data_IF_996820693006
#
_entry.id   IF_996820693006
#
_cell.length_a   1.000
_cell.length_b   1.000
_cell.length_c   1.000
_cell.angle_alpha   90.00
_cell.angle_beta   90.00
_cell.angle_gamma   90.00
#
_symmetry.space_group_name_H-M   'P 1'
#
loop_
_entity.id
_entity.type
_entity.pdbx_description
1 polymer ?
#
# COMPACT_ATOMS: atom_id res chain seq x y z
N UNK A 1 5.62 20.67 5.18
CA UNK A 1 4.85 19.77 4.33
C UNK A 1 6.30 18.54 3.80
N UNK A 2 5.20 17.27 4.92
CA UNK A 2 6.35 16.05 4.37
C UNK A 2 6.10 15.79 2.82
N UNK A 3 7.18 15.29 2.84
CA UNK A 3 7.16 14.67 1.34
C UNK A 3 7.16 13.76 1.28
N UNK A 4 6.57 12.69 0.70
CA UNK A 4 6.89 11.15 0.93
C UNK A 4 7.17 10.84 -0.46
N UNK A 5 8.35 9.74 -0.82
CA UNK A 5 9.06 9.23 -2.35
C UNK A 5 8.44 7.47 -2.40
N UNK A 6 7.75 7.50 -3.45
CA UNK A 6 7.14 6.02 -3.53
C UNK A 6 7.92 5.43 -5.02
N UNK A 7 7.77 4.22 -4.60
CA UNK A 7 8.81 3.15 -5.99
C UNK A 7 7.69 2.52 -6.64
N UNK A 8 7.52 2.78 -7.94
CA UNK A 8 7.13 1.69 -9.02
C UNK A 8 7.87 0.72 -9.05
N UNK A 9 7.32 -0.40 -9.68
CA UNK A 9 8.05 -1.36 -10.61
C UNK A 9 9.43 -0.94 -11.15
N UNK A 10 9.19 -0.05 -11.80
CA UNK A 10 9.59 0.77 -13.17
C UNK A 10 10.85 1.82 -12.56
N UNK A 11 11.20 1.55 -11.53
CA UNK A 11 12.19 2.38 -10.77
C UNK A 11 11.75 4.30 -11.36
N UNK A 12 10.78 4.28 -11.23
CA UNK A 12 9.98 5.75 -11.35
C UNK A 12 9.78 6.29 -10.04
N UNK A 13 9.89 7.47 -8.92
CA UNK A 13 10.10 8.03 -8.21
C UNK A 13 8.73 8.97 -7.97
N UNK A 14 8.12 8.76 -7.19
CA UNK A 14 6.72 9.64 -7.04
C UNK A 14 6.48 10.49 -5.66
N UNK A 15 6.20 11.41 -5.85
CA UNK A 15 5.93 12.07 -4.59
C UNK A 15 4.57 12.09 -4.53
N UNK A 16 4.09 11.75 -3.06
CA UNK A 16 2.85 11.32 -2.44
C UNK A 16 2.43 12.47 -1.88
N UNK A 17 1.18 13.30 -2.11
CA UNK A 17 0.70 14.54 -1.19
C UNK A 17 -0.44 14.02 -0.44
N UNK A 18 -0.33 13.84 1.15
CA UNK A 18 -1.24 13.05 1.94
C UNK A 18 -2.12 14.00 2.01
N UNK A 19 -2.48 14.76 2.11
CA UNK A 19 -3.44 15.40 2.03
C UNK A 19 -4.85 15.69 0.91
N UNK A 20 -4.14 15.09 -0.44
CA UNK A 20 -5.31 15.09 -1.37
C UNK A 20 -5.02 13.55 -2.14
N UNK A 21 -3.69 12.68 -1.70
CA UNK A 21 -4.01 11.44 -2.34
C UNK A 21 -3.30 11.25 -3.52
N UNK A 22 -2.85 12.30 -4.27
CA UNK A 22 -1.84 12.87 -5.49
C UNK A 22 -0.55 12.55 -5.73
N UNK A 23 -0.03 11.63 -6.74
CA UNK A 23 1.07 11.26 -6.71
C UNK A 23 1.57 12.66 -7.81
N UNK A 24 2.60 12.93 -7.95
CA UNK A 24 3.79 13.31 -8.70
C UNK A 24 4.83 13.37 -9.08
N UNK A 25 5.20 13.04 -10.35
CA UNK A 25 7.05 13.03 -10.85
C UNK A 25 7.78 13.57 -9.56
N UNK A 26 8.65 12.58 -9.16
CA UNK A 26 9.74 13.39 -8.30
C UNK A 26 11.08 12.68 -8.51
N UNK A 27 12.21 13.70 -8.29
CA UNK A 27 14.03 13.50 -8.84
C UNK A 27 14.53 13.15 -7.79
N UNK A 28 14.27 12.23 -6.61
CA UNK A 28 15.07 11.46 -5.47
C UNK A 28 14.25 10.87 -4.59
N UNK A 29 15.07 9.96 -3.63
CA UNK A 29 14.55 9.09 -3.00
C UNK A 29 13.74 7.87 -3.16
N UNK A 30 13.79 6.66 -2.58
CA UNK A 30 13.17 5.08 -2.75
C UNK A 30 12.50 5.06 -1.47
N UNK A 31 11.27 4.94 -1.81
CA UNK A 31 10.32 3.71 -0.74
C UNK A 31 8.78 3.51 -1.32
N UNK A 32 8.11 2.50 -0.70
CA UNK A 32 8.15 1.21 -1.26
C UNK A 32 6.09 1.02 -1.58
N UNK A 33 5.27 0.96 -2.74
CA UNK A 33 4.34 0.45 -3.04
C UNK A 33 3.07 1.37 -3.15
N UNK A 34 2.95 1.83 -4.66
CA UNK A 34 1.06 2.12 -4.87
C UNK A 34 0.78 1.75 -5.80
N UNK A 35 -0.69 1.71 -5.96
CA UNK A 35 -1.35 1.55 -7.22
C UNK A 35 -2.85 3.02 -7.27
N UNK A 36 -2.27 3.14 -8.95
CA UNK A 36 -3.56 4.12 -9.52
C UNK A 36 -5.15 3.46 -9.06
N UNK A 37 -5.82 4.70 -8.59
CA UNK A 37 -7.29 4.28 -8.35
C UNK A 37 -7.95 4.75 -9.66
N UNK A 38 -8.33 3.20 -9.79
CA UNK A 38 -9.62 3.51 -11.23
C UNK A 38 -10.39 4.54 -11.71
N UNK A 39 -10.70 4.81 -12.43
CA UNK A 39 -11.79 6.24 -12.89
C UNK A 39 -11.50 7.68 -11.65
N UNK A 40 -10.12 7.43 -11.04
CA UNK A 40 -10.04 8.63 -10.34
C UNK A 40 -8.95 9.36 -10.90
N UNK A 41 -8.90 9.34 -12.24
CA UNK A 41 -7.49 9.95 -12.74
C UNK A 41 -6.10 9.58 -12.15
N UNK A 42 -5.47 9.33 -14.03
CA UNK A 42 -3.67 8.46 -13.22
C UNK A 42 -3.13 9.16 -12.04
N UNK A 43 -3.39 9.89 -11.38
CA UNK A 43 -2.49 10.90 -10.28
C UNK A 43 -2.93 10.43 -8.90
N UNK A 44 -4.68 9.87 -9.05
CA UNK A 44 -4.85 9.27 -7.34
C UNK A 44 -4.05 8.25 -7.39
N UNK A 45 -3.74 7.47 -6.05
CA UNK A 45 -3.11 6.28 -5.42
C UNK A 45 -4.00 5.98 -4.55
N UNK A 46 -3.90 4.13 -4.33
CA UNK A 46 -3.38 3.49 -2.63
C UNK A 46 -2.29 3.93 -2.80
N UNK A 47 -1.63 3.69 -1.49
CA UNK A 47 -0.14 3.88 -1.51
C UNK A 47 -0.17 3.36 0.42
N UNK A 48 1.11 2.39 0.67
CA UNK A 48 1.33 2.09 1.90
C UNK A 48 2.87 2.67 2.22
N UNK A 49 3.14 3.67 3.04
CA UNK A 49 4.59 4.21 3.37
C UNK A 49 5.10 4.45 4.39
N UNK A 50 5.98 4.80 5.22
CA UNK A 50 6.68 5.16 6.44
C UNK A 50 6.57 6.96 6.15
N UNK A 51 5.94 7.62 7.38
CA UNK A 51 6.24 8.77 7.39
C UNK A 51 6.15 9.10 8.86
N UNK A 52 7.08 10.18 9.29
CA UNK A 52 7.18 10.74 10.44
C UNK A 52 8.60 11.16 11.09
N UNK A 53 9.01 12.12 11.99
CA UNK A 53 10.21 12.24 12.66
C UNK A 53 11.04 11.05 13.89
N UNK A 54 11.53 10.30 13.58
CA UNK A 54 12.04 9.48 15.03
C UNK A 54 11.58 8.25 15.06
N UNK A 55 10.17 8.03 15.87
CA UNK A 55 9.11 7.22 14.82
C UNK A 55 8.68 6.43 14.30
N UNK A 56 9.03 7.19 12.86
CA UNK A 56 8.01 6.56 11.66
C UNK A 56 6.89 5.85 11.75
N UNK A 57 5.47 6.91 11.52
CA UNK A 57 4.32 6.03 11.49
C UNK A 57 4.24 5.21 9.90
N UNK A 58 3.66 3.90 9.99
CA UNK A 58 3.28 3.02 9.23
C UNK A 58 1.59 4.01 8.63
N UNK A 59 1.34 3.78 7.20
CA UNK A 59 0.72 4.34 6.65
C UNK A 59 -0.35 3.97 5.70
N UNK A 60 -1.42 3.61 5.78
CA UNK A 60 -2.23 3.13 4.61
C UNK A 60 -3.27 4.39 3.98
N UNK A 61 -3.15 4.56 2.97
CA UNK A 61 -4.03 5.92 2.30
C UNK A 61 -4.91 5.26 0.99
N UNK A 62 -5.84 5.72 1.12
CA UNK A 62 -6.75 5.31 -0.23
C UNK A 62 -7.53 6.87 -0.80
N UNK A 63 -6.83 7.23 -1.45
CA UNK A 63 -7.35 9.08 -2.18
C UNK A 63 -7.01 10.01 -0.72
N UNK A 64 -8.03 10.38 -0.77
CA UNK A 64 -8.16 11.22 0.59
C UNK A 64 -8.16 10.53 2.23
N UNK A 65 -8.19 9.27 1.94
CA UNK A 65 -8.36 8.61 3.38
C UNK A 65 -7.11 8.24 3.62
N UNK A 66 -7.21 8.50 5.11
CA UNK A 66 -5.94 7.77 5.82
C UNK A 66 -5.76 6.80 6.72
N UNK A 67 -5.27 5.76 7.42
CA UNK A 67 -5.70 5.59 8.40
C UNK A 67 -3.78 4.88 8.79
N UNK A 68 -3.46 5.23 10.21
CA UNK A 68 -2.15 4.28 11.45
C UNK A 68 -2.43 2.94 11.03
N UNK A 69 -1.85 2.33 10.60
CA UNK A 69 -1.51 1.14 10.53
C UNK A 69 -1.59 -0.13 11.68
N UNK A 70 -0.85 1.16 12.78
CA UNK A 70 -1.51 0.60 14.43
C UNK A 70 -2.66 0.49 14.89
N UNK A 71 -3.63 1.51 14.51
CA UNK A 71 -4.82 1.42 15.01
C UNK A 71 -5.84 0.97 14.31
N UNK A 72 -5.80 0.15 12.86
CA UNK A 72 -6.10 -0.40 12.11
C UNK A 72 -5.96 -1.87 12.12
N UNK A 73 -6.99 -2.69 11.37
CA UNK A 73 -6.49 -4.12 11.08
C UNK A 73 -7.15 -4.13 9.40
N UNK A 74 -6.68 -4.77 8.48
CA UNK A 74 -6.79 -4.96 6.95
C UNK A 74 -6.99 -6.22 7.11
N UNK A 75 -7.96 -6.55 5.50
CA UNK A 75 -8.16 -8.03 5.79
C UNK A 75 -8.65 -7.85 3.91
N UNK A 76 -8.11 -8.54 3.00
CA UNK A 76 -8.36 -9.80 1.99
C UNK A 76 -9.15 -10.49 2.76
N UNK A 77 -10.41 -10.67 1.16
CA UNK A 77 -11.23 -12.04 1.44
C UNK A 77 -11.25 -11.91 -0.42
N UNK A 78 -11.57 -13.43 -0.78
CA UNK A 78 -12.22 -13.58 -2.00
C UNK A 78 -13.61 -14.22 -2.19
N UNK A 79 -14.51 -13.81 -3.00
CA UNK A 79 -15.90 -14.04 -2.76
C UNK A 79 -15.80 -15.56 -3.75
N UNK A 80 -16.70 -16.38 -4.26
CA UNK A 80 -16.89 -17.50 -4.59
C UNK A 80 -17.31 -17.18 -6.26
N UNK A 81 -17.23 -16.14 -6.54
CA UNK A 81 -17.27 -15.29 -8.05
C UNK A 81 -16.16 -14.80 -8.39
N UNK A 82 -14.84 -14.91 -7.73
CA UNK A 82 -14.02 -14.43 -8.00
C UNK A 82 -13.61 -12.90 -7.55
N UNK A 83 -14.06 -11.95 -6.93
CA UNK A 83 -14.29 -11.04 -6.86
C UNK A 83 -13.78 -11.16 -5.37
N UNK A 84 -12.72 -10.26 -5.17
CA UNK A 84 -11.88 -9.83 -4.17
C UNK A 84 -12.65 -8.14 -3.26
N UNK A 85 -11.98 -8.38 -1.96
CA UNK A 85 -13.11 -7.59 -1.31
C UNK A 85 -11.79 -7.33 -0.03
N UNK A 86 -11.29 -6.07 0.17
CA UNK A 86 -10.60 -5.43 0.34
C UNK A 86 -11.16 -4.58 1.98
N UNK A 87 -11.12 -4.81 2.54
CA UNK A 87 -11.23 -4.13 4.18
C UNK A 87 -10.57 -3.45 5.25
N UNK A 88 -10.31 -2.32 5.22
CA UNK A 88 -9.87 -1.54 6.42
C UNK A 88 -10.82 -1.57 7.83
N UNK A 89 -10.49 -2.15 9.01
CA UNK A 89 -11.26 -2.14 10.40
C UNK A 89 -10.66 -0.77 11.51
N UNK A 90 -11.65 -0.73 11.92
CA UNK A 90 -11.00 0.22 13.16
C UNK A 90 -10.79 -0.50 14.09
N UNK A 91 -10.07 -0.03 14.94
CA UNK A 91 -9.95 -0.49 16.50
C UNK A 91 -11.04 -0.98 17.26
N UNK A 92 -12.33 -0.14 16.77
CA UNK A 92 -13.78 -0.95 17.80
C UNK A 92 -14.57 -2.16 16.76
N UNK A 93 -13.74 -2.61 16.13
CA UNK A 93 -13.86 -3.46 14.64
C UNK A 93 -15.20 -3.21 13.56
N UNK A 94 -15.13 -1.90 13.37
CA UNK A 94 -16.17 -1.35 12.69
C UNK A 94 -15.31 -1.14 11.23
N UNK A 95 -16.11 -1.66 10.03
CA UNK A 95 -15.57 -1.56 9.03
C UNK A 95 -15.33 0.28 8.64
N UNK A 96 -14.58 0.47 8.21
CA UNK A 96 -13.77 1.90 7.73
C UNK A 96 -13.75 2.43 6.24
N UNK A 97 -13.29 1.23 6.00
CA UNK A 97 -13.10 0.69 4.37
C UNK A 97 -13.63 -0.25 3.60
N UNK A 98 -14.39 -0.62 2.94
CA UNK A 98 -14.32 -1.44 1.72
C UNK A 98 -13.95 -1.50 0.23
N UNK A 99 -13.43 -1.99 -0.26
CA UNK A 99 -13.41 -1.96 -1.80
C UNK A 99 -13.39 -3.35 -2.13
N UNK A 100 -14.35 -3.54 -3.17
CA UNK A 100 -14.67 -4.69 -3.95
C UNK A 100 -13.88 -4.29 -5.14
N UNK A 101 -12.85 -5.13 -6.23
CA UNK A 101 -12.05 -5.03 -7.04
C UNK A 101 -12.04 -6.30 -7.74
N UNK A 102 -11.88 -6.72 -9.12
CA UNK A 102 -11.51 -7.70 -9.59
C UNK A 102 -9.93 -8.05 -9.36
N UNK A 103 -9.36 -9.59 -9.35
CA UNK A 103 -7.99 -10.06 -8.83
C UNK A 103 -7.60 -9.29 -10.47
N UNK A 104 -6.14 -9.40 -10.56
CA UNK A 104 -5.32 -8.66 -11.38
C UNK A 104 -5.41 -10.45 -12.24
N UNK A 105 -5.38 -10.17 -13.91
CA UNK A 105 -4.88 -11.36 -14.52
C UNK A 105 -3.67 -11.87 -14.82
N UNK A 106 -3.20 -12.69 -13.45
CA UNK A 106 -1.67 -13.07 -13.81
C UNK A 106 -1.26 -13.59 -14.59
N UNK A 107 -2.47 -14.31 -15.91
CA UNK A 107 -1.75 -15.28 -17.18
C UNK A 107 -1.43 -16.30 -16.79
N UNK A 108 -0.79 -17.07 -17.25
CA UNK A 108 -0.57 -18.52 -16.68
C UNK A 108 0.35 -19.00 -16.08
N UNK A 109 0.28 -19.63 -15.14
CA UNK A 109 1.03 -20.13 -14.20
C UNK A 109 2.61 -20.43 -13.69
N UNK A 110 3.70 -19.64 -13.29
CA UNK A 110 4.84 -20.55 -13.60
C UNK A 110 5.27 -20.26 -12.11
N UNK A 111 5.16 -21.38 -11.22
CA UNK A 111 5.36 -21.45 -10.08
C UNK A 111 6.97 -21.18 -9.42
N UNK A 112 7.85 -20.64 -10.34
CA UNK A 112 9.05 -19.97 -9.76
C UNK A 112 9.52 -18.79 -10.18
N UNK A 113 8.12 -17.98 -10.30
CA UNK A 113 8.02 -16.69 -10.11
C UNK A 113 6.33 -15.93 -9.74
N UNK A 114 5.44 -16.66 -10.20
CA UNK A 114 4.49 -16.10 -10.15
C UNK A 114 4.07 -16.14 -8.45
N UNK A 115 4.62 -16.79 -7.41
CA UNK A 115 3.57 -16.58 -5.87
C UNK A 115 4.70 -15.33 -5.05
N UNK A 116 5.33 -14.93 -6.20
CA UNK A 116 6.28 -13.60 -5.25
C UNK A 116 5.37 -12.36 -6.26
N UNK A 117 5.00 -12.61 -7.62
CA UNK A 117 4.59 -11.96 -8.67
C UNK A 117 3.13 -11.66 -8.30
N UNK A 118 2.57 -12.93 -8.09
CA UNK A 118 0.82 -12.06 -8.06
C UNK A 118 0.61 -11.55 -6.55
N UNK A 119 1.10 -11.84 -5.61
CA UNK A 119 1.82 -10.87 -4.70
C UNK A 119 1.74 -9.30 -4.71
N UNK A 120 2.57 -9.11 -5.77
CA UNK A 120 3.42 -7.76 -5.89
C UNK A 120 2.49 -7.07 -7.24
N UNK A 121 1.76 -8.22 -8.04
CA UNK A 121 0.72 -7.27 -8.80
C UNK A 121 -0.79 -6.95 -8.21
N UNK A 122 -0.72 -8.17 -6.66
CA UNK A 122 -2.30 -7.27 -6.22
C UNK A 122 -1.98 -6.31 -5.24
N UNK A 123 -1.62 -5.42 -5.01
CA UNK A 123 -0.76 -4.47 -4.22
C UNK A 123 -2.24 -4.81 -2.85
N UNK A 124 -3.26 -4.68 -3.40
CA UNK A 124 -4.47 -4.93 -1.45
C UNK A 124 -4.29 -6.03 -1.17
N UNK A 125 -3.89 -7.29 -1.77
CA UNK A 125 -3.75 -8.95 -1.01
C UNK A 125 -1.97 -8.36 -0.60
N UNK A 126 -1.36 -7.82 -1.35
CA UNK A 126 0.21 -7.82 -0.52
C UNK A 126 0.28 -6.70 0.71
N UNK A 127 -0.67 -5.68 0.95
CA UNK A 127 -0.63 -4.99 1.78
C UNK A 127 -1.70 -5.62 2.94
N UNK A 128 -2.39 -6.59 3.04
CA UNK A 128 -3.40 -7.49 3.73
C UNK A 128 -1.92 -8.36 4.79
N UNK A 129 -1.10 -9.28 3.57
CA UNK A 129 -0.29 -9.92 4.31
C UNK A 129 0.61 -9.58 5.10
N UNK A 130 0.79 -8.04 4.85
CA UNK A 130 2.48 -7.24 5.31
C UNK A 130 1.36 -6.77 6.86
N UNK A 131 0.37 -6.49 6.45
CA UNK A 131 0.03 -5.83 8.20
C UNK A 131 -0.92 -7.26 8.82
N UNK A 132 -0.74 -8.22 8.07
CA UNK A 132 -1.37 -9.31 9.22
C UNK A 132 -1.11 -9.55 10.66
N UNK A 133 0.35 -8.90 10.74
CA UNK A 133 0.74 -9.32 12.10
C UNK A 133 1.31 -8.22 13.10
N UNK A 134 1.25 -7.98 13.84
CA UNK A 134 2.45 -7.18 14.18
C UNK A 134 3.55 -6.80 14.26
N UNK A 135 4.28 -8.11 14.19
CA UNK A 135 5.77 -8.63 13.96
C UNK A 135 5.78 -8.07 12.51
N UNK A 136 4.97 -8.70 11.65
CA UNK A 136 4.81 -8.33 10.31
C UNK A 136 4.92 -6.95 9.94
N UNK A 137 4.34 -5.88 10.85
CA UNK A 137 4.21 -4.43 10.61
C UNK A 137 5.42 -3.79 11.33
N UNK A 138 5.72 -4.18 12.37
CA UNK A 138 7.27 -3.63 12.65
C UNK A 138 7.98 -4.12 11.77
N UNK A 139 8.37 -5.24 11.40
CA UNK A 139 9.69 -5.55 10.43
C UNK A 139 9.34 -4.58 8.93
N UNK A 140 8.24 -4.70 8.74
CA UNK A 140 7.98 -3.66 7.68
C UNK A 140 7.89 -2.20 7.71
N UNK A 141 7.75 -1.86 8.50
CA UNK A 141 8.13 -0.21 9.43
C UNK A 141 9.56 -0.06 9.39
N UNK A 142 10.42 -0.97 10.07
CA UNK A 142 11.73 -0.93 10.05
C UNK A 142 12.22 -1.17 8.45
N UNK A 143 12.09 -1.66 7.84
CA UNK A 143 12.35 -1.97 6.25
C UNK A 143 12.17 -0.78 6.13
N UNK A 144 11.03 0.23 5.67
CA UNK A 144 10.35 1.40 5.24
C UNK A 144 12.01 2.45 6.28
N UNK A 145 12.01 2.73 7.48
CA UNK A 145 13.16 3.53 8.02
C UNK A 145 14.13 3.02 7.29
N UNK A 146 14.87 1.56 7.13
CA UNK A 146 16.25 1.44 6.67
C UNK A 146 16.17 2.07 5.38
N UNK A 147 15.24 2.58 4.63
CA UNK A 147 15.18 3.52 3.19
C UNK A 147 15.23 4.82 3.34
N UNK A 148 15.58 5.72 4.45
CA UNK A 148 15.71 7.11 4.75
C UNK A 148 17.20 7.65 5.50
N UNK A 149 18.00 7.06 4.41
CA UNK A 149 19.19 7.72 4.35
C UNK A 149 19.31 8.52 3.34
N UNK A 150 18.92 9.79 4.17
CA UNK A 150 19.14 11.10 3.41
C UNK A 150 20.93 11.37 3.55
N UNK A 151 21.59 12.41 2.65
CA UNK A 151 23.13 12.54 3.06
C UNK A 151 23.32 13.52 3.61
#
# INVERSE_FOLDING_TARGET
MTRLSDYDRHGRVWDLDPGSGLLSPASGGGCHGFVHLPGEGEQAAAALYGAGEGTGTLWLQFGARRWDCASVSVRQASSADGTRHFSVIGSGGATEFELPYAAPDSGPFDPAYDWLDELADDFYLWVADRLATAASRQTLLEHFRAGFSAP
#
